data_IF_491965348989
#
_entry.id   IF_491965348989
#
_cell.length_a   1.000
_cell.length_b   1.000
_cell.length_c   1.000
_cell.angle_alpha   90.00
_cell.angle_beta   90.00
_cell.angle_gamma   90.00
#
_symmetry.space_group_name_H-M   'P 1'
#
loop_
_entity.id
_entity.type
_entity.pdbx_description
1 polymer ?
#
# COMPACT_ATOMS: atom_id res chain seq x y z
N UNK A 1 -3.17 -19.53 -7.80
CA UNK A 1 -4.29 -20.26 -7.59
C UNK A 1 -4.16 -20.01 -5.96
N UNK A 2 -5.19 -19.38 -5.50
CA UNK A 2 -5.57 -18.57 -4.59
C UNK A 2 -6.67 -18.47 -4.47
N UNK A 3 -7.60 -18.30 -2.84
CA UNK A 3 -8.25 -19.05 -1.86
C UNK A 3 -9.58 -18.07 -2.30
N UNK A 4 -10.76 -18.09 -2.96
CA UNK A 4 -11.37 -16.84 -3.04
C UNK A 4 -12.46 -17.01 -1.61
N UNK A 5 -12.77 -15.73 -0.56
CA UNK A 5 -12.98 -15.88 0.96
C UNK A 5 -15.17 -15.43 0.57
N UNK A 6 -15.24 -15.87 1.14
CA UNK A 6 -16.87 -15.89 1.30
C UNK A 6 -17.69 -14.45 2.28
N UNK A 7 -16.87 -13.37 1.61
CA UNK A 7 -17.40 -12.20 2.83
C UNK A 7 -17.62 -11.17 1.89
N UNK A 8 -18.10 -11.15 0.37
CA UNK A 8 -18.95 -10.39 -0.27
C UNK A 8 -20.44 -10.22 0.10
N UNK A 9 -20.65 -10.67 0.97
CA UNK A 9 -21.94 -11.36 1.19
C UNK A 9 -23.12 -9.80 1.81
N UNK A 10 -22.38 -8.71 2.67
CA UNK A 10 -23.27 -8.36 3.47
C UNK A 10 -23.58 -6.98 2.96
N UNK A 11 -23.26 -6.73 1.98
CA UNK A 11 -24.13 -4.92 1.44
C UNK A 11 -24.95 -5.15 0.37
N UNK A 12 -25.37 -6.00 0.04
CA UNK A 12 -26.15 -6.58 -0.86
C UNK A 12 -27.15 -7.49 -0.64
N UNK A 13 -27.99 -7.67 0.09
CA UNK A 13 -28.45 -8.24 0.99
C UNK A 13 -29.90 -8.35 0.31
N UNK A 14 -30.70 -7.74 -0.44
CA UNK A 14 -31.80 -8.06 -1.46
C UNK A 14 -32.18 -8.62 -2.83
N UNK A 15 -31.08 -8.94 -3.25
CA UNK A 15 -31.08 -9.02 -4.79
C UNK A 15 -30.15 -10.53 -4.83
N UNK A 16 -30.64 -11.93 -5.38
CA UNK A 16 -30.03 -12.97 -5.43
C UNK A 16 -29.11 -12.57 -6.83
N UNK A 17 -29.70 -11.78 -7.65
CA UNK A 17 -28.89 -11.75 -8.87
C UNK A 17 -27.28 -11.45 -8.51
N UNK A 18 -27.36 -10.23 -7.64
CA UNK A 18 -26.63 -9.52 -7.66
C UNK A 18 -25.19 -10.46 -6.80
N UNK A 19 -25.84 -11.28 -6.50
CA UNK A 19 -24.68 -11.95 -5.30
C UNK A 19 -24.11 -13.26 -6.46
N UNK A 20 -24.86 -13.67 -7.28
CA UNK A 20 -24.21 -14.61 -8.32
C UNK A 20 -23.12 -14.01 -9.25
N UNK A 21 -23.93 -12.91 -9.65
CA UNK A 21 -22.93 -12.45 -10.51
C UNK A 21 -21.32 -11.62 -9.52
N UNK A 22 -21.49 -11.54 -8.45
CA UNK A 22 -20.31 -10.84 -7.75
C UNK A 22 -19.23 -12.03 -7.80
N UNK A 23 -20.36 -13.28 -7.14
CA UNK A 23 -19.29 -14.18 -6.84
C UNK A 23 -18.78 -15.20 -8.19
N UNK A 24 -19.41 -15.08 -9.18
CA UNK A 24 -18.95 -15.22 -11.03
C UNK A 24 -17.75 -14.82 -10.96
N UNK A 25 -17.57 -13.41 -10.69
CA UNK A 25 -17.00 -12.12 -10.65
C UNK A 25 -15.21 -12.50 -10.00
N UNK A 26 -16.12 -12.73 -8.82
CA UNK A 26 -14.57 -13.59 -7.90
C UNK A 26 -14.32 -14.57 -7.87
N UNK A 27 -14.51 -15.44 -8.37
CA UNK A 27 -13.73 -16.85 -8.58
C UNK A 27 -12.87 -16.83 -9.68
N UNK A 28 -12.99 -15.87 -10.52
CA UNK A 28 -12.67 -15.92 -11.95
C UNK A 28 -11.47 -14.34 -12.20
N UNK A 29 -10.79 -14.37 -11.81
CA UNK A 29 -9.44 -13.52 -12.39
C UNK A 29 -8.47 -13.79 -13.35
N UNK A 30 -8.50 -13.04 -13.97
CA UNK A 30 -9.27 -11.59 -13.86
C UNK A 30 -10.63 -11.36 -14.35
N UNK A 31 -11.50 -10.97 -14.49
CA UNK A 31 -12.94 -10.76 -14.05
C UNK A 31 -14.06 -10.81 -15.65
N UNK A 32 -14.15 -12.03 -16.00
CA UNK A 32 -14.66 -12.28 -17.45
C UNK A 32 -15.55 -10.66 -17.74
N UNK A 33 -14.97 -9.83 -18.76
CA UNK A 33 -15.59 -8.68 -19.21
C UNK A 33 -17.07 -8.88 -19.93
N UNK A 34 -17.30 -9.70 -20.15
CA UNK A 34 -19.22 -10.18 -21.02
C UNK A 34 -19.96 -10.19 -19.83
N UNK A 35 -19.58 -10.21 -18.25
CA UNK A 35 -20.57 -10.14 -17.50
C UNK A 35 -20.92 -8.69 -16.50
N UNK A 36 -19.62 -7.74 -16.98
CA UNK A 36 -20.33 -6.43 -16.96
C UNK A 36 -21.20 -5.55 -18.40
N UNK A 37 -21.33 -6.49 -19.41
CA UNK A 37 -22.42 -5.93 -20.37
C UNK A 37 -23.62 -6.66 -20.45
N UNK A 38 -23.55 -7.57 -19.46
CA UNK A 38 -25.04 -7.93 -19.49
C UNK A 38 -26.40 -7.46 -19.37
N UNK A 39 -26.54 -6.29 -18.45
CA UNK A 39 -27.44 -5.03 -18.34
C UNK A 39 -26.86 -4.25 -17.30
N UNK A 40 -27.36 -2.96 -17.49
CA UNK A 40 -26.93 -1.72 -16.78
C UNK A 40 -27.18 -2.17 -15.07
N UNK A 41 -28.19 -3.30 -14.69
CA UNK A 41 -28.01 -3.19 -13.31
C UNK A 41 -26.83 -4.28 -12.82
N UNK A 42 -26.34 -4.62 -13.76
CA UNK A 42 -25.22 -5.80 -13.57
C UNK A 42 -23.60 -4.79 -13.76
N UNK A 43 -23.63 -3.97 -14.98
CA UNK A 43 -22.66 -2.97 -14.88
C UNK A 43 -22.93 -1.97 -13.67
N UNK A 44 -23.92 -1.32 -12.80
CA UNK A 44 -23.60 -0.38 -12.23
C UNK A 44 -23.18 -1.84 -10.38
N UNK A 45 -23.71 -3.02 -10.29
CA UNK A 45 -23.41 -3.92 -9.22
C UNK A 45 -21.68 -3.82 -9.29
N UNK A 46 -20.68 -4.44 -10.38
CA UNK A 46 -20.12 -4.34 -11.03
C UNK A 46 -18.76 -3.42 -10.82
N UNK A 47 -19.60 -2.24 -10.68
CA UNK A 47 -18.24 -1.34 -10.97
C UNK A 47 -17.67 -0.78 -10.11
N UNK A 48 -18.30 -0.39 -8.31
CA UNK A 48 -17.69 -0.38 -7.20
C UNK A 48 -16.17 -1.07 -7.23
N UNK A 49 -16.81 -2.60 -7.44
CA UNK A 49 -16.06 -3.51 -7.44
C UNK A 49 -14.79 -3.38 -8.42
N UNK A 50 -15.11 -3.62 -9.58
CA UNK A 50 -13.78 -3.11 -10.54
C UNK A 50 -12.88 -1.91 -10.26
N UNK A 51 -13.28 -0.96 -9.72
CA UNK A 51 -12.31 0.08 -9.63
C UNK A 51 -11.79 0.20 -7.97
N UNK A 52 -12.21 -0.71 -6.89
CA UNK A 52 -11.99 -0.87 -5.69
C UNK A 52 -10.60 -0.66 -5.58
N UNK A 53 -9.59 -1.44 -6.25
CA UNK A 53 -8.45 -1.42 -6.04
C UNK A 53 -7.77 -1.94 -7.43
N UNK A 54 -6.75 -1.11 -7.67
CA UNK A 54 -5.99 -0.89 -9.02
C UNK A 54 -5.13 -0.67 -8.86
N UNK A 55 -4.16 -1.18 -9.94
CA UNK A 55 -2.56 -1.49 -10.18
C UNK A 55 -1.80 -0.90 -11.22
N UNK A 56 -0.86 -0.43 -10.86
CA UNK A 56 -0.10 0.27 -12.03
C UNK A 56 1.46 -0.29 -12.57
N UNK A 57 1.97 -1.15 -13.18
CA UNK A 57 3.33 -1.65 -13.09
C UNK A 57 3.81 -0.91 -14.38
N UNK A 58 2.89 -0.19 -14.92
CA UNK A 58 3.68 0.90 -16.51
C UNK A 58 3.16 2.25 -16.15
N UNK A 59 4.22 3.48 -16.86
CA UNK A 59 3.32 4.86 -17.20
C UNK A 59 2.44 4.42 -17.94
N UNK A 60 2.81 3.95 -18.94
CA UNK A 60 1.17 3.86 -20.27
C UNK A 60 0.39 3.28 -19.47
N UNK A 61 0.26 2.51 -18.80
CA UNK A 61 -1.18 2.10 -18.49
C UNK A 61 -1.94 3.06 -17.46
N UNK A 62 -1.18 3.74 -16.23
CA UNK A 62 -1.55 4.46 -16.02
C UNK A 62 -1.94 6.10 -16.52
N UNK A 63 -1.08 6.14 -17.25
CA UNK A 63 -1.55 7.44 -18.51
C UNK A 63 -3.00 7.00 -19.20
N UNK A 64 -3.03 5.98 -19.75
CA UNK A 64 -4.25 5.37 -20.53
C UNK A 64 -5.59 5.35 -19.84
N UNK A 65 -5.40 4.82 -18.12
CA UNK A 65 -6.34 5.27 -17.37
C UNK A 65 -6.54 6.19 -16.85
N UNK A 66 -5.94 6.96 -16.35
CA UNK A 66 -6.27 8.69 -15.98
C UNK A 66 -7.12 9.20 -17.38
N UNK A 67 -6.49 9.58 -18.54
CA UNK A 67 -7.01 9.73 -19.90
C UNK A 67 -8.50 9.37 -20.06
N UNK A 68 -8.85 7.97 -20.09
CA UNK A 68 -9.86 7.12 -20.33
C UNK A 68 -10.87 7.72 -19.64
N UNK A 69 -10.47 8.04 -17.99
CA UNK A 69 -11.64 8.04 -17.29
C UNK A 69 -11.84 9.99 -17.25
N UNK A 70 -10.69 10.41 -16.95
CA UNK A 70 -10.85 11.87 -16.76
C UNK A 70 -11.80 12.47 -18.16
N UNK A 71 -13.14 12.88 -17.78
CA UNK A 71 -13.95 13.45 -18.87
C UNK A 71 -14.28 14.75 -18.12
N UNK A 72 -13.64 16.31 -18.42
CA UNK A 72 -14.46 17.27 -17.77
C UNK A 72 -16.31 16.95 -17.91
N UNK A 73 -16.50 17.43 -16.78
CA UNK A 73 -17.93 17.39 -16.34
C UNK A 73 -18.72 15.91 -16.61
N UNK A 74 -18.13 15.02 -17.20
CA UNK A 74 -18.68 13.38 -17.38
C UNK A 74 -18.86 12.80 -16.38
N UNK A 75 -19.85 11.56 -16.85
CA UNK A 75 -20.23 10.53 -15.26
C UNK A 75 -19.09 9.53 -15.24
N UNK A 76 -17.75 9.89 -16.19
CA UNK A 76 -17.09 8.88 -15.96
C UNK A 76 -15.88 9.75 -14.47
N UNK A 77 -16.10 10.77 -14.47
CA UNK A 77 -15.33 11.68 -13.57
C UNK A 77 -16.19 10.73 -12.08
N UNK A 78 -16.81 10.53 -11.62
CA UNK A 78 -17.88 9.43 -10.66
C UNK A 78 -16.73 8.50 -10.54
N UNK A 79 -15.91 7.94 -10.73
CA UNK A 79 -15.42 6.67 -10.87
C UNK A 79 -14.10 6.61 -10.32
N UNK A 80 -13.50 7.89 -10.04
CA UNK A 80 -12.22 7.99 -9.08
C UNK A 80 -12.76 8.05 -7.78
N UNK A 81 -13.89 8.53 -7.37
CA UNK A 81 -14.80 8.13 -5.93
C UNK A 81 -14.98 6.89 -5.90
N UNK A 82 -14.76 5.68 -6.20
CA UNK A 82 -14.67 4.32 -6.12
C UNK A 82 -13.51 3.32 -5.64
N UNK A 83 -12.47 4.51 -6.12
CA UNK A 83 -11.02 3.90 -5.65
C UNK A 83 -10.64 3.66 -4.34
N UNK A 84 -10.12 3.50 -3.49
CA UNK A 84 -9.96 3.10 -2.06
C UNK A 84 -8.48 2.42 -2.18
N UNK A 85 -8.10 1.51 -2.95
CA UNK A 85 -6.64 1.19 -2.86
C UNK A 85 -6.03 1.52 -4.35
N UNK A 86 -4.75 2.22 -4.40
CA UNK A 86 -3.74 2.21 -5.06
C UNK A 86 -2.40 1.51 -5.29
N UNK A 87 -2.07 1.11 -5.99
CA UNK A 87 -0.71 0.28 -6.31
C UNK A 87 0.17 0.88 -7.57
N UNK A 88 0.95 1.57 -7.16
CA UNK A 88 2.02 1.88 -8.80
C UNK A 88 3.36 0.99 -8.12
N UNK A 89 3.36 0.31 -9.35
CA UNK A 89 5.26 -0.58 -9.01
C UNK A 89 5.36 -1.14 -9.49
N UNK A 90 6.36 -2.09 -9.58
CA UNK A 90 6.68 -3.44 -10.20
C UNK A 90 5.68 -4.60 -9.05
N UNK A 91 5.47 -5.51 -9.67
CA UNK A 91 4.63 -6.71 -9.09
C UNK A 91 5.99 -8.28 -8.90
N UNK A 92 5.41 -8.92 -8.04
CA UNK A 92 6.52 -9.94 -8.39
C UNK A 92 6.44 -11.13 -9.82
N UNK A 93 5.11 -10.87 -10.53
CA UNK A 93 5.02 -11.67 -11.77
C UNK A 93 5.34 -10.16 -12.92
N UNK A 94 5.49 -9.30 -12.89
CA UNK A 94 5.65 -8.24 -13.92
C UNK A 94 6.61 -6.66 -12.78
N UNK A 95 7.66 -6.66 -13.32
CA UNK A 95 8.64 -5.31 -13.04
C UNK A 95 8.01 -4.27 -13.15
N UNK A 96 7.23 -4.18 -14.59
CA UNK A 96 6.94 -2.61 -15.01
C UNK A 96 8.21 -2.19 -16.07
N UNK A 97 7.77 -1.00 -16.09
CA UNK A 97 8.54 -0.07 -15.84
C UNK A 97 8.77 1.57 -15.46
N UNK A 98 8.06 1.39 -14.41
CA UNK A 98 8.25 2.71 -13.35
C UNK A 98 9.29 1.93 -12.47
N UNK A 99 10.73 1.90 -12.90
CA UNK A 99 12.02 1.82 -11.72
C UNK A 99 12.86 2.70 -11.27
N UNK A 100 13.43 2.42 -10.02
CA UNK A 100 14.37 3.52 -9.75
C UNK A 100 15.19 4.37 -10.56
N UNK A 101 15.07 5.63 -9.97
CA UNK A 101 15.45 6.70 -10.80
C UNK A 101 15.17 6.57 -12.24
N UNK A 102 14.12 5.75 -12.73
CA UNK A 102 13.47 5.86 -14.03
C UNK A 102 12.75 7.53 -14.65
N UNK A 103 13.28 8.37 -15.47
CA UNK A 103 12.51 9.58 -15.98
C UNK A 103 11.09 8.88 -16.68
N UNK A 104 10.43 8.22 -16.91
CA UNK A 104 9.01 8.52 -17.43
C UNK A 104 7.93 8.16 -16.19
N UNK A 105 8.41 8.15 -15.11
CA UNK A 105 7.21 8.73 -14.13
C UNK A 105 6.89 9.49 -14.21
N UNK A 106 4.94 9.70 -14.45
CA UNK A 106 4.31 10.69 -15.42
C UNK A 106 3.60 11.40 -13.97
N UNK A 107 4.84 11.67 -13.07
CA UNK A 107 4.13 12.66 -11.84
C UNK A 107 2.95 13.35 -11.92
N UNK A 108 2.99 14.11 -13.23
CA UNK A 108 1.36 15.04 -12.72
C UNK A 108 0.35 14.43 -13.19
N UNK A 109 0.67 12.93 -13.85
CA UNK A 109 -0.61 12.12 -13.75
C UNK A 109 -0.87 11.50 -12.49
N UNK A 110 0.27 11.29 -12.07
CA UNK A 110 0.23 10.43 -11.01
C UNK A 110 -0.57 11.58 -9.44
N UNK A 111 0.01 12.55 -9.90
CA UNK A 111 -0.24 13.66 -8.86
C UNK A 111 -2.13 14.15 -8.82
N UNK A 112 -2.36 14.03 -10.62
CA UNK A 112 -4.20 14.24 -10.93
C UNK A 112 -5.06 12.93 -10.01
N UNK A 113 -4.48 11.96 -10.74
CA UNK A 113 -5.21 10.75 -9.83
C UNK A 113 -5.27 10.76 -8.65
N UNK A 114 -4.56 10.79 -8.02
CA UNK A 114 -4.52 11.05 -6.00
C UNK A 114 -5.67 12.12 -5.95
N UNK A 115 -5.76 13.29 -6.62
CA UNK A 115 -6.43 14.45 -6.18
C UNK A 115 -7.74 14.10 -6.28
N UNK A 116 -7.87 13.31 -7.64
CA UNK A 116 -9.58 12.94 -7.87
C UNK A 116 -10.13 11.87 -6.81
N UNK A 117 -9.53 10.85 -6.17
CA UNK A 117 -9.42 9.62 -5.69
C UNK A 117 -9.50 10.09 -4.11
N UNK A 118 -10.85 10.79 -3.68
CA UNK A 118 -11.15 11.43 -2.82
C UNK A 118 -11.85 10.67 -1.89
N UNK A 119 -11.83 9.26 -2.16
CA UNK A 119 -12.31 7.91 -1.04
C UNK A 119 -11.25 7.10 -0.84
N UNK A 120 -9.87 7.45 -1.32
CA UNK A 120 -8.20 6.42 -1.25
C UNK A 120 -7.88 6.35 0.21
N UNK A 121 -7.82 4.62 0.82
CA UNK A 121 -7.83 4.48 1.80
C UNK A 121 -5.70 3.82 1.92
N UNK A 122 -5.81 3.30 0.63
CA UNK A 122 -4.83 2.30 0.44
C UNK A 122 -3.66 3.10 -0.48
N UNK A 123 -2.61 3.47 -0.22
CA UNK A 123 -1.82 3.63 -1.21
C UNK A 123 -0.36 3.16 -1.20
N UNK A 124 0.34 2.33 -2.07
CA UNK A 124 1.56 1.48 -2.45
C UNK A 124 1.89 2.48 -3.63
N UNK A 125 3.51 2.99 -3.04
CA UNK A 125 3.88 3.76 -4.19
C UNK A 125 5.85 2.70 -4.30
N UNK A 126 5.90 2.89 -5.10
CA UNK A 126 7.17 1.70 -5.11
C UNK A 126 7.85 2.20 -6.12
N UNK A 127 9.06 2.32 -6.06
CA UNK A 127 10.57 2.88 -7.10
C UNK A 127 10.03 4.99 -7.39
N UNK A 128 9.60 5.29 -6.73
CA UNK A 128 9.53 6.82 -6.64
C UNK A 128 10.90 6.85 -6.26
N UNK A 129 11.73 7.64 -7.00
CA UNK A 129 12.91 8.35 -7.16
C UNK A 129 12.14 9.17 -6.08
N UNK A 130 14.20 9.31 -4.63
CA UNK A 130 13.63 10.06 -3.59
C UNK A 130 13.79 11.27 -3.86
N UNK A 131 13.91 12.04 -4.99
CA UNK A 131 13.92 13.67 -4.75
C UNK A 131 12.10 14.41 -5.55
N UNK A 132 11.95 12.97 -6.27
CA UNK A 132 9.99 12.99 -6.74
C UNK A 132 9.01 12.71 -5.83
N UNK A 133 9.44 12.10 -4.62
CA UNK A 133 8.46 12.29 -3.35
C UNK A 133 7.95 13.60 -2.95
N UNK A 134 8.90 14.78 -2.76
CA UNK A 134 8.52 16.14 -2.43
C UNK A 134 7.79 16.58 -3.08
N UNK A 135 7.52 16.26 -4.42
CA UNK A 135 6.98 16.74 -5.58
C UNK A 135 5.61 16.22 -5.45
N UNK A 136 5.27 15.25 -3.99
CA UNK A 136 3.92 14.06 -4.84
C UNK A 136 3.09 15.00 -3.44
N UNK A 137 4.07 15.52 -2.05
CA UNK A 137 3.59 14.90 -1.11
C UNK A 137 2.11 15.56 -1.52
N UNK A 138 1.93 16.94 -1.69
CA UNK A 138 0.53 17.82 -1.93
C UNK A 138 -0.72 17.10 -2.32
N UNK A 139 -0.48 16.23 -3.36
CA UNK A 139 -1.26 15.13 -3.75
C UNK A 139 -1.94 13.88 -2.79
N UNK A 140 -1.08 13.97 -2.06
CA UNK A 140 -1.36 13.23 -0.98
C UNK A 140 -2.88 13.41 -0.20
N UNK A 141 -4.17 12.09 -0.53
CA UNK A 141 -5.54 12.77 -0.09
C UNK A 141 -5.64 12.91 1.68
N UNK A 142 -6.38 13.66 2.20
CA UNK A 142 -6.61 13.52 3.16
C UNK A 142 -7.49 12.27 3.55
N UNK A 143 -8.01 11.61 3.09
CA UNK A 143 -8.90 10.01 3.60
C UNK A 143 -7.67 8.87 3.66
N UNK A 144 -6.27 9.19 3.61
CA UNK A 144 -5.64 7.64 3.42
C UNK A 144 -5.10 7.49 4.47
N UNK A 145 -5.23 6.24 4.74
CA UNK A 145 -4.96 5.44 6.31
C UNK A 145 -3.96 4.86 6.47
N UNK A 146 -3.24 4.11 5.16
CA UNK A 146 -2.24 3.09 4.34
C UNK A 146 -1.33 3.94 3.86
N UNK A 147 -0.30 3.47 3.68
CA UNK A 147 0.65 4.49 3.11
C UNK A 147 1.96 3.43 3.08
N UNK A 148 2.74 3.06 2.19
CA UNK A 148 3.44 1.73 1.47
C UNK A 148 4.52 2.54 0.89
N UNK A 149 5.77 2.62 0.91
CA UNK A 149 6.68 3.56 0.01
C UNK A 149 8.07 2.77 0.45
N UNK A 150 8.50 2.25 -1.20
CA UNK A 150 9.90 2.21 -1.15
C UNK A 150 10.21 0.80 -2.60
N UNK A 151 11.36 0.80 -2.91
CA UNK A 151 12.63 0.86 -2.23
C UNK A 151 13.34 2.47 -2.41
N UNK A 152 13.98 2.85 -0.78
CA UNK A 152 14.72 4.13 -1.72
C UNK A 152 13.89 5.37 -1.37
N UNK A 153 12.39 5.10 -0.94
CA UNK A 153 12.10 6.65 -1.00
C UNK A 153 12.28 8.25 -0.62
N UNK A 154 13.37 8.01 0.21
CA UNK A 154 13.98 9.77 0.32
C UNK A 154 13.59 9.92 1.79
N UNK A 155 13.25 11.31 2.04
CA UNK A 155 12.98 11.78 3.38
C UNK A 155 11.70 11.69 3.48
N UNK A 156 10.65 10.78 4.53
CA UNK A 156 9.44 10.95 4.14
C UNK A 156 9.21 11.51 5.80
N UNK A 157 8.69 12.31 6.51
CA UNK A 157 7.77 12.99 7.75
C UNK A 157 6.33 13.05 6.81
N UNK A 158 5.81 12.35 8.12
CA UNK A 158 4.23 12.30 7.83
C UNK A 158 3.50 13.40 8.69
N UNK A 159 4.11 14.73 9.46
CA UNK A 159 3.87 16.30 9.70
C UNK A 159 3.64 16.90 8.57
N UNK A 160 4.66 16.74 7.58
CA UNK A 160 4.78 17.22 6.61
C UNK A 160 3.84 17.24 5.51
N UNK A 161 2.95 16.57 5.45
CA UNK A 161 1.72 16.11 4.37
C UNK A 161 0.48 16.99 4.41
N UNK A 162 0.34 18.19 3.21
CA UNK A 162 0.00 19.26 3.36
C UNK A 162 -2.18 19.10 3.74
N UNK A 163 -2.44 17.70 3.50
CA UNK A 163 -3.63 17.45 3.44
C UNK A 163 -4.31 16.66 4.80
N UNK A 164 -2.64 16.47 5.80
CA UNK A 164 -3.25 16.08 7.29
C UNK A 164 -3.67 14.70 7.44
N UNK A 165 -3.34 14.00 6.15
CA UNK A 165 -4.22 12.29 6.16
C UNK A 165 -4.25 11.76 7.68
N UNK A 166 -5.20 11.31 8.29
CA UNK A 166 -5.06 10.14 9.25
C UNK A 166 -4.27 9.22 9.03
N UNK A 167 -3.20 9.34 8.77
CA UNK A 167 -2.74 7.98 8.62
C UNK A 167 -2.49 7.20 9.53
N UNK A 168 -2.92 5.84 9.79
CA UNK A 168 -2.89 4.96 10.81
C UNK A 168 -1.82 3.96 10.59
N UNK A 169 -1.56 3.18 9.38
CA UNK A 169 -0.49 2.52 9.00
C UNK A 169 0.89 2.62 8.48
N UNK A 170 1.88 3.06 8.14
CA UNK A 170 2.69 2.94 7.31
C UNK A 170 4.08 1.89 7.56
N UNK A 171 4.60 1.59 6.16
CA UNK A 171 5.44 0.49 6.08
C UNK A 171 6.12 1.59 5.00
N UNK A 172 7.72 1.55 5.48
CA UNK A 172 8.91 1.68 4.86
C UNK A 172 9.47 0.48 4.20
N UNK A 173 10.02 0.07 2.90
CA UNK A 173 10.56 -0.75 2.57
C UNK A 173 11.81 -0.42 1.50
N UNK A 174 13.02 -1.16 2.04
CA UNK A 174 14.12 -1.32 1.74
C UNK A 174 14.70 0.11 2.06
N UNK A 175 14.46 1.11 2.62
CA UNK A 175 14.62 2.07 2.56
C UNK A 175 15.74 3.02 4.05
N UNK A 176 16.39 3.26 4.05
CA UNK A 176 17.25 3.90 5.09
C UNK A 176 16.43 4.95 5.50
N UNK A 177 16.30 4.97 6.89
CA UNK A 177 14.94 6.50 7.63
C UNK A 177 16.56 7.12 8.66
N UNK A 178 16.22 8.41 8.64
CA UNK A 178 16.97 8.76 9.71
C UNK A 178 16.05 8.75 11.08
N UNK A 179 16.47 8.98 12.07
CA UNK A 179 15.87 8.86 13.38
C UNK A 179 14.67 10.02 13.18
N UNK A 180 15.08 11.27 13.04
CA UNK A 180 14.09 12.43 13.44
C UNK A 180 13.14 12.08 12.55
N UNK A 181 13.11 11.16 11.00
CA UNK A 181 12.11 10.42 10.25
C UNK A 181 10.96 9.32 11.21
N UNK A 182 11.59 8.69 11.60
CA UNK A 182 11.21 7.50 12.58
C UNK A 182 10.05 8.12 13.86
N UNK A 183 10.97 9.42 14.11
CA UNK A 183 10.61 10.02 15.62
C UNK A 183 9.22 10.81 14.88
N UNK A 184 9.54 11.17 13.96
CA UNK A 184 8.19 12.05 13.50
C UNK A 184 6.76 11.08 13.26
N UNK A 185 6.70 9.99 12.74
CA UNK A 185 6.32 8.74 12.37
C UNK A 185 5.49 7.74 13.70
N UNK A 186 6.54 7.56 14.49
CA UNK A 186 6.12 7.10 15.70
C UNK A 186 5.39 8.31 16.81
N UNK A 187 5.68 9.52 16.67
CA UNK A 187 5.09 10.51 16.78
C UNK A 187 3.86 10.90 16.45
N UNK A 188 3.47 10.31 15.47
CA UNK A 188 2.53 11.04 14.18
C UNK A 188 0.81 10.58 15.00
N UNK A 189 0.19 11.37 15.48
CA UNK A 189 -1.49 11.42 16.36
C UNK A 189 -2.48 9.94 16.06
N UNK A 190 -2.02 9.66 14.56
CA UNK A 190 -3.36 8.45 14.08
C UNK A 190 -2.46 7.59 14.15
N UNK A 191 -1.24 7.25 14.01
CA UNK A 191 -0.23 6.28 14.04
C UNK A 191 -0.52 5.16 14.48
N UNK A 192 -0.97 4.07 14.28
CA UNK A 192 -1.02 3.04 14.96
C UNK A 192 0.31 1.97 14.93
N UNK A 193 0.40 1.09 13.14
CA UNK A 193 1.04 0.52 12.92
C UNK A 193 2.29 0.76 12.32
N UNK A 194 3.92 0.83 12.88
CA UNK A 194 4.94 1.66 11.57
C UNK A 194 5.73 0.31 11.35
N UNK A 195 5.89 -0.05 9.83
CA UNK A 195 6.19 -1.35 9.74
C UNK A 195 7.72 -0.83 9.15
N UNK A 196 8.87 -1.69 9.09
CA UNK A 196 9.96 -1.69 8.01
C UNK A 196 10.46 -2.83 7.57
N UNK A 197 10.47 -2.95 6.20
CA UNK A 197 10.77 -4.33 5.34
C UNK A 197 12.14 -4.27 5.02
N UNK A 198 12.96 -4.72 5.64
CA UNK A 198 14.33 -4.75 4.94
C UNK A 198 14.87 -6.21 4.49
N UNK A 199 15.81 -6.42 3.47
CA UNK A 199 16.76 -7.69 3.10
C UNK A 199 17.40 -7.76 4.03
N UNK A 200 17.44 -9.30 4.35
CA UNK A 200 18.38 -9.55 5.32
C UNK A 200 20.22 -9.71 5.17
N UNK A 201 20.40 -9.45 3.62
CA UNK A 201 21.31 -9.15 3.48
C UNK A 201 22.25 -7.77 3.63
N UNK A 202 21.57 -6.78 3.95
CA UNK A 202 21.49 -5.28 4.31
C UNK A 202 21.66 -5.25 6.07
N UNK A 203 22.26 -3.88 6.23
CA UNK A 203 22.67 -3.51 7.71
C UNK A 203 21.07 -3.16 7.87
N UNK A 204 19.97 -2.53 7.15
CA UNK A 204 18.83 -2.19 7.20
C UNK A 204 18.12 -2.62 8.87
N UNK A 205 17.88 -4.42 8.59
CA UNK A 205 17.31 -5.15 10.41
C UNK A 205 18.12 -4.25 11.40
N UNK A 206 19.25 -4.20 11.25
CA UNK A 206 20.13 -3.52 12.74
C UNK A 206 19.41 -1.86 12.68
N UNK A 207 19.81 -1.14 11.48
CA UNK A 207 19.60 0.39 11.43
C UNK A 207 18.37 0.55 12.17
N UNK A 208 17.57 -0.72 11.74
CA UNK A 208 15.65 -0.36 12.12
C UNK A 208 15.77 -0.92 13.63
N UNK A 209 16.41 -1.84 14.80
CA UNK A 209 16.45 -1.74 15.82
C UNK A 209 16.96 -0.66 16.56
N UNK A 210 18.14 0.02 16.27
CA UNK A 210 18.47 0.97 16.54
C UNK A 210 17.39 2.04 16.82
N UNK A 211 16.61 2.36 16.29
CA UNK A 211 16.16 3.67 16.35
C UNK A 211 14.52 3.18 17.42
N UNK A 212 14.48 1.43 17.77
CA UNK A 212 13.14 1.42 18.58
C UNK A 212 12.85 2.39 19.96
N UNK A 213 14.09 2.79 20.67
CA UNK A 213 14.46 3.37 21.77
C UNK A 213 12.79 4.49 21.78
N UNK A 214 12.55 5.40 20.54
CA UNK A 214 11.73 6.21 20.29
C UNK A 214 10.04 5.97 20.78
N UNK A 215 10.21 4.74 20.67
CA UNK A 215 8.59 4.18 20.72
C UNK A 215 8.15 4.39 22.54
N UNK A 216 8.97 4.35 23.53
CA UNK A 216 8.17 5.05 24.48
C UNK A 216 7.72 5.85 24.67
N UNK A 217 8.39 7.10 23.48
CA UNK A 217 7.89 8.66 23.67
C UNK A 217 5.99 8.65 22.96
N UNK A 218 5.18 7.14 22.10
CA UNK A 218 4.00 7.24 22.03
C UNK A 218 2.91 6.81 22.92
N UNK A 219 1.69 7.52 22.53
CA UNK A 219 0.98 7.00 23.36
C UNK A 219 -0.15 6.20 22.00
N UNK A 220 0.37 6.42 20.31
CA UNK A 220 -1.05 6.27 19.65
C UNK A 220 -0.54 4.52 18.93
N UNK A 221 0.75 4.73 18.77
CA UNK A 221 1.19 3.50 18.21
C UNK A 221 1.19 2.03 18.84
N UNK A 222 0.35 1.58 18.30
CA UNK A 222 0.40 -0.04 18.99
C UNK A 222 1.08 -1.11 18.47
N UNK A 223 1.89 -1.23 17.29
CA UNK A 223 2.90 -1.91 16.82
C UNK A 223 4.05 -1.29 15.96
N UNK A 224 5.30 -1.47 16.22
CA UNK A 224 6.66 -1.21 15.17
C UNK A 224 7.02 -2.64 14.73
N UNK A 225 7.00 -2.70 14.09
CA UNK A 225 7.12 -3.92 12.84
C UNK A 225 8.58 -3.86 12.28
N UNK A 226 9.41 -4.78 12.39
CA UNK A 226 10.51 -4.84 11.73
C UNK A 226 10.39 -6.22 11.37
N UNK A 227 10.64 -6.02 9.72
CA UNK A 227 10.18 -7.38 8.71
C UNK A 227 11.53 -7.73 7.92
N UNK A 228 12.48 -9.03 8.39
CA UNK A 228 13.74 -9.04 8.40
C UNK A 228 13.44 -10.33 6.81
N UNK A 229 13.18 -9.78 5.38
CA UNK A 229 12.73 -10.80 4.18
C UNK A 229 14.34 -11.14 4.00
N UNK A 230 13.84 -12.83 3.24
CA UNK A 230 14.81 -13.24 2.27
C UNK A 230 14.80 -15.17 2.64
N UNK A 231 16.05 -14.89 1.75
CA UNK A 231 16.30 -16.90 2.38
C UNK A 231 16.45 -16.84 3.50
N UNK A 232 16.01 -18.09 4.63
CA UNK A 232 16.50 -18.13 5.86
C UNK A 232 17.82 -18.11 6.06
N UNK A 233 18.67 -18.78 5.28
CA UNK A 233 20.23 -18.60 5.31
C UNK A 233 21.20 -17.37 5.55
N UNK A 234 20.25 -16.21 4.99
CA UNK A 234 20.78 -15.09 5.63
C UNK A 234 19.17 -14.49 6.74
N UNK A 235 18.31 -14.47 6.16
CA UNK A 235 17.69 -13.98 7.34
C UNK A 235 17.30 -14.76 8.67
N UNK A 236 17.75 -15.82 9.08
CA UNK A 236 17.93 -16.34 10.10
C UNK A 236 18.59 -15.98 11.27
N UNK A 237 20.16 -15.51 10.92
CA UNK A 237 21.08 -14.85 11.15
C UNK A 237 21.15 -13.30 11.42
N UNK A 238 19.86 -12.74 11.03
CA UNK A 238 19.97 -11.33 10.95
C UNK A 238 19.15 -11.36 12.20
N UNK A 239 17.99 -11.76 12.16
CA UNK A 239 16.81 -12.02 12.88
C UNK A 239 17.41 -12.53 14.44
N UNK A 240 18.71 -13.60 14.59
CA UNK A 240 19.22 -13.87 15.87
C UNK A 240 19.78 -12.51 16.48
N UNK A 241 20.32 -11.83 15.53
CA UNK A 241 21.39 -10.65 16.04
C UNK A 241 20.95 -9.48 16.16
N UNK A 242 19.31 -9.24 15.10
CA UNK A 242 18.71 -8.17 15.64
C UNK A 242 18.05 -8.94 17.34
N UNK A 243 17.24 -9.42 17.10
CA UNK A 243 16.41 -10.51 18.81
C UNK A 243 17.80 -10.00 20.16
N UNK A 244 18.93 -10.46 19.92
CA UNK A 244 19.95 -10.34 20.97
C UNK A 244 19.74 -8.41 21.26
N UNK A 245 20.28 -8.26 20.28
CA UNK A 245 20.45 -6.23 20.60
C UNK A 245 19.14 -5.69 21.19
N UNK A 246 17.64 -6.10 20.23
CA UNK A 246 16.74 -5.62 20.83
C UNK A 246 16.56 -6.07 22.65
N UNK A 247 16.64 -7.13 22.64
CA UNK A 247 16.87 -7.43 24.57
C UNK A 247 17.50 -6.43 25.10
N UNK A 248 18.49 -6.03 25.17
CA UNK A 248 19.81 -5.40 25.57
C UNK A 248 18.95 -3.90 25.74
N UNK A 249 18.30 -3.01 24.80
CA UNK A 249 17.98 -1.88 24.41
C UNK A 249 16.41 -1.81 25.11
N UNK A 250 15.63 -2.75 25.11
CA UNK A 250 13.93 -2.53 25.52
C UNK A 250 12.52 -4.25 25.80
N UNK A 251 12.10 -4.04 26.64
CA UNK A 251 11.62 -5.29 26.86
C UNK A 251 9.86 -4.89 26.25
N UNK A 252 9.59 -3.58 25.67
CA UNK A 252 8.21 -2.93 25.35
C UNK A 252 7.82 -4.07 23.74
N UNK A 253 6.20 -4.05 24.34
CA UNK A 253 5.65 -5.31 23.97
C UNK A 253 5.25 -5.01 22.49
N UNK A 254 5.13 -3.99 22.03
CA UNK A 254 4.63 -3.07 20.71
C UNK A 254 5.65 -2.75 20.12
N UNK A 255 6.87 -4.34 19.88
CA UNK A 255 8.14 -4.20 18.94
C UNK A 255 8.29 -5.43 18.40
N UNK A 256 7.64 -5.75 17.04
CA UNK A 256 7.83 -7.14 16.66
C UNK A 256 8.55 -7.17 15.58
N UNK A 257 9.78 -7.99 16.01
CA UNK A 257 10.54 -8.77 15.12
C UNK A 257 9.62 -9.83 14.22
N UNK A 258 10.00 -9.94 13.36
CA UNK A 258 9.40 -11.01 12.45
C UNK A 258 10.36 -11.04 11.13
N UNK A 259 10.50 -12.56 10.60
CA UNK A 259 11.52 -13.22 9.47
C UNK A 259 9.69 -13.60 8.58
N UNK A 260 10.34 -13.15 7.18
CA UNK A 260 10.10 -13.56 6.19
C UNK A 260 10.60 -14.20 5.06
N UNK A 261 10.00 -15.17 4.72
CA UNK A 261 10.98 -16.07 3.68
C UNK A 261 11.05 -15.76 2.23
N UNK A 262 9.63 -14.78 2.23
CA UNK A 262 9.14 -14.39 0.49
C UNK A 262 10.54 -12.88 0.36
N UNK A 263 10.90 -12.69 -1.04
CA UNK A 263 11.24 -11.38 -1.41
C UNK A 263 10.23 -10.62 -0.77
N UNK A 264 10.91 -8.73 -0.40
CA UNK A 264 10.31 -7.45 0.29
C UNK A 264 8.86 -7.31 -0.53
N UNK A 265 9.10 -7.55 -2.19
CA UNK A 265 7.97 -6.92 -3.29
C UNK A 265 6.97 -8.01 -3.03
N UNK A 266 6.87 -9.54 -3.01
CA UNK A 266 6.18 -10.25 -2.87
C UNK A 266 5.03 -10.02 -1.67
N UNK A 267 5.86 -9.45 -0.44
CA UNK A 267 4.96 -9.43 0.88
C UNK A 267 3.98 -8.25 1.14
N UNK A 268 4.62 -7.30 0.45
CA UNK A 268 3.95 -6.24 -0.58
C UNK A 268 2.45 -6.09 -1.03
N UNK A 269 2.88 -6.56 -2.34
CA UNK A 269 2.28 -7.13 -3.41
C UNK A 269 0.79 -8.13 -3.14
N UNK A 270 0.69 -9.34 -1.66
CA UNK A 270 0.11 -10.09 -1.27
C UNK A 270 -0.67 -9.24 -0.05
N UNK A 271 -0.42 -8.35 0.68
CA UNK A 271 -0.94 -7.73 1.53
C UNK A 271 -1.95 -6.49 0.39
N UNK A 272 -1.70 -5.84 -0.70
CA UNK A 272 -2.56 -5.40 -1.50
C UNK A 272 -3.41 -5.91 -1.94
N UNK A 273 -3.32 -7.54 -2.14
CA UNK A 273 -4.62 -8.44 -2.65
C UNK A 273 -5.45 -8.73 -1.55
N UNK A 274 -4.78 -8.82 -0.24
CA UNK A 274 -5.73 -8.72 0.86
C UNK A 274 -6.52 -7.26 1.39
N UNK A 275 -6.09 -6.66 0.63
CA UNK A 275 -7.03 -5.13 0.72
C UNK A 275 -8.58 -4.99 -0.04
N UNK A 276 -8.19 -5.98 -1.60
CA UNK A 276 -9.26 -6.05 -1.95
C UNK A 276 -10.65 -7.00 -0.97
N UNK A 277 -10.20 -7.80 -0.16
CA UNK A 277 -10.88 -8.69 0.70
C UNK A 277 -11.76 -8.17 1.85
N UNK A 278 -10.76 -7.53 2.59
CA UNK A 278 -11.14 -6.71 3.77
C UNK A 278 -12.13 -5.59 3.90
N UNK A 279 -12.11 -4.74 2.59
CA UNK A 279 -12.57 -3.18 2.31
C UNK A 279 -14.13 -3.56 1.97
N UNK A 280 -14.66 -4.78 1.92
CA UNK A 280 -15.57 -4.94 0.88
C UNK A 280 -17.08 -5.24 2.02
N UNK A 281 -16.54 -4.03 2.90
CA UNK A 281 -17.52 -4.42 4.08
C UNK A 281 -18.85 -2.94 3.88
#
# INVERSE_FOLDING_TARGET
MLLVSRRLHRHFLSNLSARVFLQAFTDNWPPPAPLIRVCQAAHEWLLPVLYHSISFTTASHLSTFVSAHYIPEGRMNSRFHLIRNIYIGGTPDESGDLEYASTIWPLTIVCRLLWECKKLKHLTLLYLDQNEWVKMEHAIPATLKTLVLGPIHGPFRASNLPQRPQLEHFTSSQTFMRDDEVVDLVLYPSMKIFRRITDANSMGPLWAVDQVPCISRTITLEEMEIVISGPPEYSTPALSLCKRKLHEMTNDPRIKLRQDRRHWLQIIFDEFLEYWESDGT
#
